data_IF_479529060643
#
_entry.id   IF_479529060643
#
_cell.length_a   1.000
_cell.length_b   1.000
_cell.length_c   1.000
_cell.angle_alpha   90.00
_cell.angle_beta   90.00
_cell.angle_gamma   90.00
#
_symmetry.space_group_name_H-M   'P 1'
#
loop_
_entity.id
_entity.type
_entity.pdbx_description
1 polymer ?
#
# COMPACT_ATOMS: atom_id res chain seq x y z
N UNK A 1 7.37 11.69 -8.04
CA UNK A 1 6.60 10.63 -8.35
C UNK A 1 5.88 10.39 -6.87
N UNK A 2 4.45 9.75 -6.88
CA UNK A 2 3.64 9.32 -5.86
C UNK A 2 4.18 7.91 -4.99
N UNK A 3 4.58 8.13 -3.78
CA UNK A 3 4.21 6.49 -3.25
C UNK A 3 2.79 6.41 -2.85
N UNK A 4 2.27 5.05 -3.21
CA UNK A 4 1.18 4.27 -2.71
C UNK A 4 0.92 3.03 -1.70
N UNK A 5 -0.05 3.53 -0.74
CA UNK A 5 -0.31 2.85 0.13
C UNK A 5 -1.64 1.73 -0.30
N UNK A 6 -1.47 0.45 0.48
CA UNK A 6 -2.88 -0.43 0.55
C UNK A 6 -3.12 -0.77 1.72
N UNK A 7 -4.09 -0.38 2.45
CA UNK A 7 -4.68 -0.98 3.48
C UNK A 7 -5.15 -2.30 2.98
N UNK A 8 -4.97 -3.64 3.75
CA UNK A 8 -5.45 -4.62 3.12
C UNK A 8 -6.54 -5.04 4.08
N UNK A 9 -7.40 -5.42 4.12
CA UNK A 9 -8.52 -6.03 5.26
C UNK A 9 -9.23 -7.44 3.71
N UNK A 10 -9.54 -8.47 4.84
CA UNK A 10 -10.32 -9.76 4.23
C UNK A 10 -10.87 -9.49 2.85
N UNK A 11 -11.77 -8.57 2.85
CA UNK A 11 -12.99 -8.17 1.75
C UNK A 11 -12.31 -7.07 0.72
N UNK A 12 -11.58 -6.26 1.37
CA UNK A 12 -11.63 -4.92 0.10
C UNK A 12 -9.81 -4.02 0.50
N UNK A 13 -9.96 -3.73 0.01
CA UNK A 13 -8.33 -2.90 -0.29
C UNK A 13 -9.07 -1.28 -0.40
N UNK A 14 -8.34 -0.70 0.57
CA UNK A 14 -8.06 0.73 0.45
C UNK A 14 -7.12 1.20 -0.15
N UNK A 15 -7.00 2.08 -0.86
CA UNK A 15 -5.87 2.51 -1.68
C UNK A 15 -5.56 4.25 -1.14
N UNK A 16 -4.31 4.97 -1.22
CA UNK A 16 -4.18 6.00 -0.97
C UNK A 16 -3.13 6.82 -1.46
N UNK A 17 -2.44 7.62 -2.72
CA UNK A 17 -1.35 8.20 -2.58
C UNK A 17 -1.32 9.63 -1.67
N UNK A 18 -0.13 9.73 -1.88
CA UNK A 18 0.94 10.98 -1.40
C UNK A 18 0.29 12.29 -1.47
N UNK A 19 -0.53 12.41 -2.74
CA UNK A 19 -1.19 13.42 -3.46
C UNK A 19 -2.60 13.53 -2.80
N UNK A 20 -2.93 12.62 -2.24
CA UNK A 20 -4.60 12.63 -1.36
C UNK A 20 -5.25 11.73 -1.71
N UNK A 21 -4.96 11.18 -3.30
CA UNK A 21 -6.22 10.42 -4.24
C UNK A 21 -6.38 9.57 -3.27
N UNK A 22 -8.12 8.67 -3.65
CA UNK A 22 -8.07 7.23 -2.92
C UNK A 22 -8.77 7.07 -4.01
N UNK A 23 -8.81 5.32 -3.39
CA UNK A 23 -9.80 4.43 -4.45
C UNK A 23 -9.97 3.51 -3.31
N UNK A 24 -11.48 2.54 -3.28
CA UNK A 24 -11.55 1.64 -2.88
C UNK A 24 -11.96 0.28 -3.86
N UNK A 25 -11.33 -1.00 -3.79
CA UNK A 25 -11.33 -2.00 -4.67
C UNK A 25 -11.80 -3.21 -3.70
N UNK A 26 -12.46 -4.36 -4.28
CA UNK A 26 -12.22 -5.73 -3.86
C UNK A 26 -10.96 -6.12 -3.77
N UNK A 27 -11.19 -7.39 -2.18
CA UNK A 27 -10.08 -7.90 -2.29
C UNK A 27 -10.15 -9.28 -2.85
N UNK A 28 -10.14 -9.13 -4.18
CA UNK A 28 -10.57 -10.25 -5.46
C UNK A 28 -9.82 -9.91 -6.59
N UNK A 29 -9.64 -10.78 -7.42
CA UNK A 29 -9.72 -10.80 -9.14
C UNK A 29 -10.01 -9.71 -9.89
N UNK A 30 -11.21 -9.09 -9.36
CA UNK A 30 -12.14 -8.23 -10.11
C UNK A 30 -11.42 -6.72 -9.37
N UNK A 31 -11.28 -6.73 -7.93
CA UNK A 31 -10.43 -5.27 -7.67
C UNK A 31 -9.36 -5.31 -7.99
N UNK A 32 -8.50 -6.46 -8.01
CA UNK A 32 -6.81 -6.31 -8.72
C UNK A 32 -6.99 -5.78 -10.06
N UNK A 33 -7.79 -6.12 -11.20
CA UNK A 33 -7.71 -5.55 -12.20
C UNK A 33 -7.85 -4.05 -12.21
N UNK A 34 -9.21 -3.74 -11.38
CA UNK A 34 -9.68 -2.51 -11.20
C UNK A 34 -8.26 -1.29 -11.10
N UNK A 35 -7.96 -1.57 -9.59
CA UNK A 35 -6.78 -1.76 -9.32
C UNK A 35 -5.63 -1.34 -10.38
N UNK A 36 -5.03 -2.38 -11.14
CA UNK A 36 -4.21 -2.27 -11.65
C UNK A 36 -4.19 -0.96 -12.56
N UNK A 37 -5.76 -1.35 -13.42
CA UNK A 37 -5.67 -0.11 -14.82
C UNK A 37 -5.70 1.26 -14.13
N UNK A 38 -6.35 1.63 -12.59
CA UNK A 38 -5.75 2.97 -12.42
C UNK A 38 -4.73 3.43 -11.75
N UNK A 39 -4.12 2.82 -11.39
CA UNK A 39 -2.42 2.46 -11.05
C UNK A 39 -1.21 2.98 -12.52
N UNK A 40 -1.50 2.30 -13.75
CA UNK A 40 -0.84 2.44 -14.31
C UNK A 40 -1.20 3.72 -15.40
N UNK A 41 -2.20 4.76 -14.86
CA UNK A 41 -2.77 6.11 -15.10
C UNK A 41 -1.57 7.07 -14.46
N UNK A 42 -1.11 6.27 -13.19
CA UNK A 42 -0.07 7.17 -12.23
C UNK A 42 1.46 6.45 -12.04
N UNK A 43 2.16 7.79 -12.39
CA UNK A 43 3.48 8.10 -11.99
C UNK A 43 3.72 7.40 -10.66
N UNK A 44 4.64 6.02 -10.20
CA UNK A 44 4.32 5.73 -9.12
C UNK A 44 5.57 5.28 -8.27
N UNK A 45 6.42 5.72 -7.28
CA UNK A 45 7.55 5.40 -7.25
C UNK A 45 7.66 4.18 -6.19
N UNK A 46 6.83 3.78 -5.37
CA UNK A 46 6.53 2.51 -4.81
C UNK A 46 5.31 2.49 -4.44
N UNK A 47 4.87 1.11 -3.97
CA UNK A 47 3.11 0.69 -3.40
C UNK A 47 3.58 -0.56 -2.30
N UNK A 48 3.75 0.62 -1.51
CA UNK A 48 3.61 -0.05 0.43
C UNK A 48 2.54 -0.33 0.92
N UNK A 49 2.26 -1.89 0.55
CA UNK A 49 1.28 -2.69 1.63
C UNK A 49 1.60 -3.12 2.61
N UNK A 50 1.06 -3.67 3.95
CA UNK A 50 1.68 -4.09 5.24
C UNK A 50 0.98 -5.48 5.06
N UNK A 51 1.95 -6.48 5.73
CA UNK A 51 1.32 -7.62 6.34
C UNK A 51 0.22 -7.96 7.02
N UNK A 52 -0.75 -8.39 6.68
CA UNK A 52 -1.98 -8.57 7.63
C UNK A 52 -2.42 -9.98 7.52
N UNK A 53 -1.98 -11.04 8.00
CA UNK A 53 -2.05 -12.47 8.18
C UNK A 53 -2.67 -13.28 6.97
N UNK A 54 -2.16 -12.33 6.10
CA UNK A 54 -2.29 -13.08 4.51
C UNK A 54 -3.54 -12.73 3.79
N UNK A 55 -3.85 -11.81 4.17
CA UNK A 55 -4.86 -11.52 3.65
C UNK A 55 -4.07 -10.56 2.19
N UNK A 56 -3.09 -9.70 2.57
CA UNK A 56 -2.33 -9.31 1.40
C UNK A 56 -1.28 -10.35 0.16
N UNK A 57 -1.49 -11.19 0.66
CA UNK A 57 -1.00 -12.07 -0.49
C UNK A 57 -0.81 -12.22 -1.52
N UNK A 58 -2.56 -12.66 -2.50
CA UNK A 58 -3.19 -12.39 -3.44
C UNK A 58 -2.73 -11.28 -4.14
N UNK A 59 -2.94 -9.83 -3.62
CA UNK A 59 -3.21 -8.35 -4.01
C UNK A 59 -1.50 -8.07 -4.53
N UNK A 60 -0.54 -8.74 -3.97
CA UNK A 60 0.84 -8.32 -3.65
C UNK A 60 1.39 -9.32 -4.71
N UNK A 61 1.21 -10.64 -5.24
CA UNK A 61 1.29 -11.28 -6.09
C UNK A 61 0.98 -11.08 -7.10
N UNK A 62 -0.17 -10.28 -7.48
CA UNK A 62 -0.85 -9.99 -8.75
C UNK A 62 -0.44 -8.33 -9.20
N UNK A 63 0.29 -7.50 -8.27
CA UNK A 63 0.85 -6.27 -8.67
C UNK A 63 2.44 -6.77 -8.92
N UNK A 64 2.82 -7.43 -8.46
CA UNK A 64 4.19 -7.79 -8.77
C UNK A 64 4.26 -8.79 -9.99
N UNK A 65 3.46 -9.22 -10.47
CA UNK A 65 3.39 -9.99 -11.88
C UNK A 65 2.93 -8.97 -12.97
N UNK A 66 2.27 -8.22 -12.28
CA UNK A 66 1.87 -7.08 -13.38
C UNK A 66 2.98 -5.71 -13.60
N UNK A 67 4.11 -5.95 -13.00
CA UNK A 67 5.17 -5.46 -13.29
C UNK A 67 5.10 -4.03 -12.52
N UNK A 68 4.35 -4.11 -11.35
CA UNK A 68 4.23 -2.82 -10.15
C UNK A 68 5.45 -2.86 -9.59
N UNK A 69 6.18 -1.82 -9.11
CA UNK A 69 7.25 -1.67 -7.78
C UNK A 69 6.23 -1.86 -6.43
N UNK A 70 6.00 -2.69 -6.07
CA UNK A 70 5.31 -3.41 -4.66
C UNK A 70 6.31 -3.76 -3.90
N UNK A 71 6.23 -3.44 -2.41
CA UNK A 71 7.04 -3.86 -1.54
C UNK A 71 6.22 -3.89 -0.01
N UNK A 72 6.17 -5.12 0.73
CA UNK A 72 5.40 -5.70 1.85
C UNK A 72 6.25 -5.21 3.24
N UNK A 73 5.88 -4.37 3.91
CA UNK A 73 6.20 -3.50 4.75
C UNK A 73 6.15 -4.68 6.48
N UNK A 74 6.66 -4.76 7.12
CA UNK A 74 6.84 -5.50 8.29
C UNK A 74 5.74 -4.44 9.38
N UNK A 75 4.67 -4.77 9.72
CA UNK A 75 3.60 -3.97 10.27
C UNK A 75 4.49 -3.09 11.39
N UNK A 76 5.36 -3.43 12.73
CA UNK A 76 6.02 -2.85 13.67
C UNK A 76 7.11 -2.08 13.08
N UNK A 77 7.48 -2.51 11.85
CA UNK A 77 8.90 -1.47 11.67
C UNK A 77 8.41 -0.23 10.71
N UNK A 78 7.44 -0.50 10.12
CA UNK A 78 6.34 0.12 9.61
C UNK A 78 5.03 1.90 10.42
N UNK A 79 5.22 0.85 11.60
CA UNK A 79 4.51 1.62 12.84
C UNK A 79 5.50 2.60 13.20
N UNK A 80 6.43 2.15 13.60
CA UNK A 80 7.21 2.84 14.41
C UNK A 80 7.96 3.70 13.34
N UNK A 81 8.16 3.51 12.15
CA UNK A 81 8.86 4.77 10.91
C UNK A 81 7.54 5.66 11.00
N UNK A 82 6.03 5.08 10.79
CA UNK A 82 4.89 6.15 10.66
C UNK A 82 5.18 7.15 12.53
N UNK A 83 5.40 6.66 13.45
CA UNK A 83 5.42 7.30 14.35
C UNK A 83 6.63 8.01 14.82
N UNK A 84 7.70 8.12 14.22
CA UNK A 84 9.00 8.32 14.20
C UNK A 84 8.87 10.08 12.85
N UNK A 85 8.08 10.14 11.76
CA UNK A 85 7.13 10.67 11.15
C UNK A 85 6.31 11.38 11.57
N UNK A 86 5.77 11.24 12.81
CA UNK A 86 4.87 11.83 13.31
C UNK A 86 3.18 12.26 12.50
N UNK A 87 3.58 10.99 11.71
CA UNK A 87 1.92 10.24 10.92
C UNK A 87 0.88 9.18 11.76
N UNK A 88 1.42 9.18 12.75
CA UNK A 88 0.37 8.12 13.93
C UNK A 88 0.78 8.54 15.00
N UNK A 89 -0.26 8.43 16.04
CA UNK A 89 0.05 8.26 17.50
C UNK A 89 0.33 6.76 17.39
N UNK A 90 0.62 6.41 19.28
CA UNK A 90 1.28 5.12 19.37
C UNK A 90 0.30 3.83 19.01
N UNK A 91 -0.56 4.37 19.28
CA UNK A 91 -2.01 3.28 19.17
C UNK A 91 -2.75 3.24 17.81
N UNK A 92 -2.84 4.12 17.31
CA UNK A 92 -2.95 4.30 15.75
C UNK A 92 -2.91 3.31 14.75
N UNK A 93 -4.26 2.46 14.27
CA UNK A 93 -3.26 1.78 12.88
C UNK A 93 -2.85 2.58 11.65
N UNK A 94 -2.04 1.69 11.05
CA UNK A 94 -1.71 2.24 9.84
C UNK A 94 -2.61 2.00 8.63
N UNK A 95 -3.05 3.43 8.14
CA UNK A 95 -3.95 3.62 6.87
C UNK A 95 -3.29 3.49 5.57
N UNK A 96 -3.82 3.76 4.44
CA UNK A 96 -3.49 3.60 3.04
C UNK A 96 -2.50 4.92 2.90
N UNK A 97 -2.70 6.14 3.63
CA UNK A 97 -2.52 7.43 3.55
C UNK A 97 -0.60 7.61 4.16
N UNK A 98 -0.72 6.58 5.34
CA UNK A 98 0.16 6.63 6.20
C UNK A 98 1.38 5.90 5.54
N UNK A 99 0.89 4.80 4.60
CA UNK A 99 2.01 3.87 4.15
C UNK A 99 2.08 4.34 2.43
N UNK A 100 1.15 5.08 2.14
CA UNK A 100 1.64 6.34 0.64
C UNK A 100 2.89 6.52 1.53
N UNK A 101 2.09 7.49 2.40
CA UNK A 101 3.90 8.73 2.87
C UNK A 101 5.49 7.98 3.20
N UNK A 102 4.71 6.33 3.75
CA UNK A 102 6.23 5.99 3.42
C UNK A 102 6.98 5.37 2.58
N UNK A 103 5.90 4.76 1.56
CA UNK A 103 6.52 4.58 0.09
C UNK A 103 7.41 6.01 -0.60
N UNK A 104 6.60 7.51 -0.20
CA UNK A 104 7.16 8.50 -1.25
C UNK A 104 8.60 8.42 -0.42
N UNK A 105 8.85 8.47 1.10
CA UNK A 105 9.89 8.59 1.84
C UNK A 105 11.08 7.43 2.07
N UNK A 106 11.06 6.40 2.04
CA UNK A 106 11.63 5.32 2.28
C UNK A 106 11.67 4.06 1.34
N UNK A 107 12.74 4.30 0.46
CA UNK A 107 12.61 2.90 -0.61
C UNK A 107 13.34 1.41 0.69
N UNK A 108 11.95 0.47 0.46
CA UNK A 108 11.46 -0.76 0.96
C UNK A 108 12.56 -1.41 0.05
N UNK A 109 12.63 -2.95 0.88
CA UNK A 109 13.26 -3.97 -0.05
C UNK A 109 12.10 -4.15 -0.88
N UNK A 110 11.97 -4.83 -2.59
CA UNK A 110 10.72 -4.63 -3.69
C UNK A 110 10.60 -6.48 -3.29
N UNK A 111 9.49 -6.88 -3.56
CA UNK A 111 9.00 -7.85 -3.07
C UNK A 111 9.73 -8.98 -4.33
#
# INVERSE_FOLDING_TARGET
MNGIGIDVSKRQLDIGTTDGETLQVSNNRSGFSELDVWLKKRPTRQIVLEATGGYEQPVLDFLHKAGHPVARANALRARKLAQGLGQIAKTDRLDAYALAQMAALVKLPPY
#
